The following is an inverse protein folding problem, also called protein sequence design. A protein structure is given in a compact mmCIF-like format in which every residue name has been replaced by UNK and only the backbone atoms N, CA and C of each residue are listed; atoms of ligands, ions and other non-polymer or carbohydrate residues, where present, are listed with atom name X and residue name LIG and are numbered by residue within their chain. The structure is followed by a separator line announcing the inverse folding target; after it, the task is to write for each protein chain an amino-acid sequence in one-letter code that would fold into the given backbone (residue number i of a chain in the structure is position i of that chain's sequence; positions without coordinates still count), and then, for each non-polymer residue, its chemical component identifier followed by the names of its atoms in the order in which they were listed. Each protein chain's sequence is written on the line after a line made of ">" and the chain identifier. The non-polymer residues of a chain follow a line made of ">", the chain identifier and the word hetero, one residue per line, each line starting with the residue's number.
data_IF_453845844142
#
_entry.id   IF_453845844142
#
_cell.length_a   1.000
_cell.length_b   1.000
_cell.length_c   1.000
_cell.angle_alpha   90.00
_cell.angle_beta   90.00
_cell.angle_gamma   90.00
#
_symmetry.space_group_name_H-M   'P 1'
#
loop_
_entity.id
_entity.type
_entity.pdbx_description
1 polymer ?
#
# COMPACT_ATOMS: atom_id res chain seq x y z
N UNK A 1 0.41 -19.34 10.68
CA UNK A 1 0.54 -19.11 12.36
C UNK A 1 1.07 -17.65 11.85
N UNK A 2 -0.07 -17.00 12.40
CA UNK A 2 0.29 -14.82 12.04
C UNK A 2 1.67 -15.08 13.52
N UNK A 3 2.83 -14.42 12.53
CA UNK A 3 4.23 -13.96 13.56
C UNK A 3 3.38 -12.74 14.03
N UNK A 4 3.30 -12.55 15.31
CA UNK A 4 2.95 -11.55 16.16
C UNK A 4 4.21 -10.13 16.30
N UNK A 5 4.33 -9.76 15.05
CA UNK A 5 5.50 -9.14 14.79
C UNK A 5 4.92 -7.57 15.14
N UNK A 6 5.29 -7.07 15.99
CA UNK A 6 4.69 -5.32 16.33
C UNK A 6 4.66 -4.37 15.05
N UNK A 7 4.36 -4.81 13.87
CA UNK A 7 4.43 -4.35 12.90
C UNK A 7 2.94 -3.20 13.21
N UNK A 8 3.36 -2.09 13.49
CA UNK A 8 2.24 -0.64 13.70
C UNK A 8 1.61 -0.63 12.47
N UNK A 9 0.49 -1.13 12.61
CA UNK A 9 -0.83 -1.26 11.31
C UNK A 9 -1.15 0.43 11.01
N UNK A 10 -1.24 0.92 9.81
CA UNK A 10 -1.09 2.62 9.05
C UNK A 10 -2.71 2.92 9.92
N UNK A 11 -2.98 4.25 9.94
CA UNK A 11 -4.39 4.25 9.91
C UNK A 11 -4.34 4.89 8.33
N UNK A 12 -5.39 4.53 8.08
CA UNK A 12 -6.12 4.67 6.54
C UNK A 12 -7.39 5.87 6.40
N UNK A 13 -7.55 6.27 5.51
CA UNK A 13 -8.40 7.02 5.01
C UNK A 13 -8.50 6.57 3.91
N UNK A 14 -9.54 6.20 3.51
CA UNK A 14 -10.48 6.02 2.45
C UNK A 14 -11.63 7.05 1.79
N UNK A 15 -11.59 7.87 1.18
CA UNK A 15 -12.61 8.56 0.14
C UNK A 15 -13.79 7.95 -0.03
N UNK A 16 -15.17 9.14 0.35
CA UNK A 16 -15.84 8.31 0.50
C UNK A 16 -16.52 8.02 -0.58
N UNK A 17 -16.39 8.22 -2.00
CA UNK A 17 -17.18 7.77 -3.16
C UNK A 17 -16.59 5.71 -3.62
N UNK A 18 -15.19 6.15 -3.45
CA UNK A 18 -14.81 4.47 -3.47
C UNK A 18 -15.09 3.88 -2.53
N UNK A 19 -15.54 4.21 -0.75
CA UNK A 19 -16.24 3.30 0.16
C UNK A 19 -17.34 3.00 -0.29
N UNK A 20 -18.41 4.06 -1.08
CA UNK A 20 -19.31 3.39 -1.45
C UNK A 20 -19.35 2.80 -3.03
N UNK A 21 -18.90 3.45 -3.55
CA UNK A 21 -18.65 1.96 -4.86
C UNK A 21 -18.15 0.76 -4.30
N UNK A 22 -16.76 0.45 -3.26
CA UNK A 22 -16.62 -0.83 -3.41
C UNK A 22 -17.70 -1.68 -2.27
N UNK A 23 -18.29 -0.97 -1.63
CA UNK A 23 -19.64 -1.56 -0.81
C UNK A 23 -20.66 -1.84 -2.42
N UNK A 24 -21.09 -1.04 -3.19
CA UNK A 24 -22.20 -1.55 -3.96
C UNK A 24 -21.28 -2.61 -4.75
N UNK A 25 -20.90 -2.59 -4.82
CA UNK A 25 -20.00 -3.59 -5.90
C UNK A 25 -19.59 -4.92 -5.06
N UNK A 26 -19.69 -5.00 -3.47
CA UNK A 26 -19.25 -6.02 -2.77
C UNK A 26 -18.04 -6.91 -2.66
N UNK A 27 -17.01 -5.70 -3.16
CA UNK A 27 -15.20 -5.88 -3.54
C UNK A 27 -14.94 -5.34 -2.16
N UNK A 28 -13.62 -6.26 -1.52
CA UNK A 28 -12.52 -5.67 -0.87
C UNK A 28 -11.39 -4.22 -1.53
N UNK A 29 -11.32 -3.20 -1.08
CA UNK A 29 -9.93 -2.31 -1.72
C UNK A 29 -8.58 -3.26 -1.24
N UNK A 30 -7.94 -3.19 -2.18
CA UNK A 30 -6.67 -3.82 -2.01
C UNK A 30 -5.56 -3.04 -2.55
N UNK A 31 -4.59 -2.20 -1.33
CA UNK A 31 -3.67 -0.85 -1.50
C UNK A 31 -2.10 -2.17 -1.64
N UNK A 32 -1.29 -1.19 -3.02
CA UNK A 32 -0.23 -1.44 -2.87
C UNK A 32 1.00 -1.02 -2.42
N UNK A 33 1.05 -0.41 -1.56
CA UNK A 33 2.21 0.94 -1.25
C UNK A 33 3.55 0.12 -1.76
N UNK A 34 4.28 0.92 -1.84
CA UNK A 34 5.76 0.68 -2.52
C UNK A 34 6.58 1.53 -2.01
N UNK A 35 7.63 1.56 -0.99
CA UNK A 35 8.42 2.11 -0.27
C UNK A 35 9.95 2.07 -1.22
N UNK A 36 10.00 2.82 -2.10
CA UNK A 36 11.47 2.93 -3.32
C UNK A 36 12.48 3.99 -2.82
N UNK A 37 13.78 2.95 -1.91
CA UNK A 37 14.84 3.50 -1.39
C UNK A 37 15.84 4.14 -2.64
N UNK A 38 15.19 4.72 -3.26
CA UNK A 38 16.11 5.92 -4.19
C UNK A 38 16.18 7.66 -3.71
N UNK A 39 17.10 8.49 -4.36
CA UNK A 39 17.33 9.80 -4.18
C UNK A 39 15.59 10.52 -4.53
N UNK A 40 15.03 10.14 -4.85
CA UNK A 40 13.37 10.64 -4.43
C UNK A 40 12.69 9.41 -4.00
N UNK A 41 12.16 9.28 -3.01
CA UNK A 41 11.40 8.18 -1.88
C UNK A 41 9.31 9.01 -2.54
N UNK A 42 9.42 8.27 -3.80
CA UNK A 42 7.87 8.67 -3.99
C UNK A 42 7.14 7.33 -3.02
N UNK A 43 6.45 8.48 -3.02
CA UNK A 43 5.23 8.06 -1.67
C UNK A 43 3.15 7.88 -2.44
N UNK A 44 3.78 7.62 -3.88
CA UNK A 44 2.52 7.52 -4.42
C UNK A 44 2.40 5.59 -4.89
N UNK A 45 0.74 5.38 -5.14
CA UNK A 45 0.57 3.29 -5.12
C UNK A 45 -0.50 3.69 -5.96
N UNK A 46 -0.72 2.68 -6.46
CA UNK A 46 -2.46 2.58 -7.43
C UNK A 46 -2.97 1.50 -6.14
N UNK A 47 -4.23 1.69 -5.89
CA UNK A 47 -5.22 0.58 -5.39
C UNK A 47 -6.11 -0.37 -6.52
N UNK A 48 -6.99 -1.27 -6.06
CA UNK A 48 -7.31 -2.16 -6.61
C UNK A 48 -8.80 -2.44 -6.01
N UNK A 49 -9.91 -3.02 -7.09
CA UNK A 49 -11.20 -3.59 -6.08
C UNK A 49 -11.02 -4.92 -6.46
N UNK A 50 -10.86 -5.89 -5.74
CA UNK A 50 -11.14 -7.42 -5.82
C UNK A 50 -12.13 -8.29 -4.72
N UNK A 51 -12.65 -8.90 -5.59
CA UNK A 51 -13.56 -10.07 -4.50
C UNK A 51 -12.86 -11.03 -3.16
N UNK A 52 -11.59 -10.79 -3.89
CA UNK A 52 -11.05 -11.97 -2.70
C UNK A 52 -9.73 -11.59 -2.35
N UNK A 53 -8.91 -11.80 -1.21
CA UNK A 53 -7.43 -11.49 -0.82
C UNK A 53 -6.98 -12.55 -0.16
N UNK A 54 -5.97 -13.56 -0.79
CA UNK A 54 -5.57 -14.14 0.36
C UNK A 54 -4.27 -14.13 0.71
N UNK A 55 -3.59 -13.08 0.38
CA UNK A 55 -1.88 -12.53 0.68
C UNK A 55 -2.14 -11.09 0.99
N UNK A 56 -1.86 -10.74 2.12
CA UNK A 56 -1.81 -9.67 2.52
C UNK A 56 -0.75 -9.48 3.79
N UNK A 57 -0.40 -8.64 3.96
CA UNK A 57 0.52 -7.64 5.35
C UNK A 57 -0.42 -7.44 6.48
N UNK A 58 -1.95 -6.77 5.94
CA UNK A 58 -2.52 -5.90 7.05
C UNK A 58 -3.75 -5.87 6.48
N UNK A 59 -4.67 -6.54 7.74
CA UNK A 59 -6.07 -6.12 7.32
C UNK A 59 -7.26 -5.23 8.24
N UNK A 60 -8.06 -4.62 7.46
CA UNK A 60 -9.11 -3.36 8.34
C UNK A 60 -10.23 -3.70 7.28
N UNK A 61 -10.95 -3.63 8.36
CA UNK A 61 -12.73 -2.80 7.95
C UNK A 61 -12.23 -1.20 8.14
N UNK A 62 -12.75 -0.44 7.24
CA UNK A 62 -13.28 0.78 7.05
C UNK A 62 -14.83 1.11 6.45
N UNK A 63 -15.87 1.95 6.73
CA UNK A 63 -17.21 1.52 6.66
C UNK A 63 -17.65 0.23 6.33
N UNK A 64 -17.20 -0.61 6.83
CA UNK A 64 -18.05 -1.90 6.61
C UNK A 64 -16.99 -2.73 5.31
N UNK A 65 -16.04 -1.97 4.22
CA UNK A 65 -15.40 -2.39 3.61
C UNK A 65 -13.93 -3.12 3.98
N UNK A 66 -13.94 -4.64 3.44
CA UNK A 66 -12.45 -4.65 3.43
C UNK A 66 -11.63 -4.04 2.82
N UNK A 67 -10.57 -3.98 3.75
CA UNK A 67 -9.30 -3.14 3.23
C UNK A 67 -7.79 -3.90 3.67
N UNK A 68 -7.23 -4.35 2.28
CA UNK A 68 -6.45 -5.35 2.52
C UNK A 68 -5.04 -4.70 1.92
N UNK A 69 -3.90 -4.38 2.83
CA UNK A 69 -2.36 -3.93 2.58
C UNK A 69 -1.49 -4.91 2.38
N UNK A 70 -0.93 -4.78 1.15
CA UNK A 70 -0.06 -5.61 1.15
C UNK A 70 1.54 -4.50 0.25
N UNK A 71 2.45 -4.58 1.59
CA UNK A 71 3.51 -3.44 1.70
C UNK A 71 4.62 -3.93 1.04
N UNK A 72 5.46 -3.51 0.05
CA UNK A 72 6.60 -3.37 -0.60
C UNK A 72 7.78 -2.46 0.02
N UNK A 73 9.52 -2.77 0.01
CA UNK A 73 9.98 -1.82 0.43
C UNK A 73 10.96 -2.64 -0.31
N UNK A 74 11.62 -1.71 -1.31
CA UNK A 74 13.00 -2.29 -2.48
C UNK A 74 13.63 -1.16 -2.28
N UNK A 75 14.85 -1.19 -2.69
CA UNK A 75 16.14 -0.56 -2.85
C UNK A 75 16.43 -0.59 -4.43
N UNK A 76 16.42 1.06 -4.59
CA UNK A 76 16.82 0.94 -6.73
C UNK A 76 18.61 1.44 -6.68
N UNK A 77 18.82 0.56 -7.27
CA UNK A 77 20.28 0.95 -7.88
C UNK A 77 20.36 2.22 -8.82
N UNK A 78 19.55 2.75 -9.14
CA UNK A 78 19.88 3.95 -9.61
C UNK A 78 18.68 5.44 -9.76
N UNK A 79 19.28 6.62 -9.35
CA UNK A 79 19.08 7.81 -9.49
C UNK A 79 19.05 8.50 -10.39
N UNK A 80 17.68 8.93 -11.14
CA UNK A 80 17.82 10.34 -11.81
C UNK A 80 17.99 9.67 -13.06
N UNK A 81 17.69 8.75 -14.19
CA UNK A 81 17.39 8.33 -14.93
C UNK A 81 16.11 8.85 -16.06
N UNK A 82 16.50 9.31 -17.46
CA UNK A 82 15.54 9.63 -18.70
C UNK A 82 14.87 8.48 -19.09
N UNK A 83 15.18 7.11 -18.33
CA UNK A 83 14.94 5.82 -18.77
C UNK A 83 13.85 5.48 -17.48
N UNK A 84 12.88 6.05 -17.03
CA UNK A 84 12.12 5.61 -16.36
C UNK A 84 12.44 3.66 -16.11
N UNK A 85 12.54 3.15 -14.72
CA UNK A 85 11.86 1.95 -14.67
C UNK A 85 12.78 0.87 -14.95
N UNK A 86 13.58 0.78 -15.52
CA UNK A 86 14.74 -0.30 -15.60
C UNK A 86 15.05 -1.00 -14.08
N UNK A 87 13.87 -1.50 -13.43
CA UNK A 87 13.95 -1.52 -11.86
C UNK A 87 14.86 -3.34 -11.58
N UNK A 88 15.87 -2.88 -11.48
CA UNK A 88 16.63 -3.99 -10.78
C UNK A 88 16.27 -3.34 -9.06
N UNK A 89 15.26 -4.34 -8.60
CA UNK A 89 14.63 -4.14 -7.19
C UNK A 89 15.54 -4.91 -6.02
N UNK A 90 16.30 -4.50 -5.00
CA UNK A 90 17.15 -4.96 -4.38
C UNK A 90 15.59 -5.88 -3.02
N UNK A 91 15.47 -7.22 -2.77
CA UNK A 91 14.86 -7.49 -1.58
C UNK A 91 15.48 -6.53 -0.11
N UNK A 92 14.91 -5.80 0.39
CA UNK A 92 15.13 -5.32 2.11
C UNK A 92 14.26 -6.40 2.50
N UNK A 93 15.49 -7.14 3.75
CA UNK A 93 15.54 -7.79 4.68
C UNK A 93 14.45 -7.93 5.57
N UNK A 94 13.74 -6.28 6.08
CA UNK A 94 12.94 -6.27 6.85
C UNK A 94 12.04 -5.26 6.57
N UNK A 95 11.26 -5.71 5.29
CA UNK A 95 10.22 -4.59 5.50
C UNK A 95 9.21 -3.98 5.75
N UNK A 96 8.63 -4.79 6.98
CA UNK A 96 7.86 -3.99 7.98
C UNK A 96 8.39 -3.32 8.82
N UNK A 97 9.58 -3.27 8.91
CA UNK A 97 9.85 -2.11 9.58
C UNK A 97 9.75 -0.36 9.35
N UNK A 98 9.27 -0.55 7.78
CA UNK A 98 9.20 0.81 6.83
C UNK A 98 7.82 0.68 6.68
N UNK A 99 6.98 0.05 7.15
CA UNK A 99 5.47 -0.05 7.11
C UNK A 99 4.63 1.81 7.36
N UNK A 100 4.24 2.05 6.52
CA UNK A 100 3.93 3.73 6.47
C UNK A 100 2.69 3.57 7.93
N UNK A 101 3.01 4.66 8.52
CA UNK A 101 2.27 5.60 9.69
C UNK A 101 0.57 5.79 9.18
N UNK A 102 0.27 6.32 8.10
CA UNK A 102 -0.71 6.50 7.24
C UNK A 102 -0.58 5.88 6.27
N UNK A 103 -1.99 5.93 5.53
CA UNK A 103 -2.20 5.54 4.04
C UNK A 103 -3.35 6.37 3.73
N UNK A 104 -3.50 6.81 2.99
CA UNK A 104 -4.53 7.81 1.92
C UNK A 104 -5.12 7.07 0.61
N UNK A 105 -6.28 7.16 0.17
CA UNK A 105 -6.59 6.72 -1.01
C UNK A 105 -7.92 7.58 -1.66
N UNK A 106 -7.82 8.16 -2.71
CA UNK A 106 -8.56 8.94 -3.89
C UNK A 106 -9.40 8.02 -4.49
N UNK A 107 -10.37 8.77 -5.03
CA UNK A 107 -11.72 8.19 -5.27
C UNK A 107 -11.09 7.59 -7.07
N UNK A 108 -10.05 8.03 -7.32
CA UNK A 108 -9.56 7.65 -8.70
C UNK A 108 -8.67 6.08 -8.57
N UNK A 109 -8.75 5.41 -7.34
CA UNK A 109 -7.66 4.05 -7.14
C UNK A 109 -6.50 4.90 -6.83
N UNK A 110 -6.04 6.02 -7.04
CA UNK A 110 -4.71 6.60 -6.40
C UNK A 110 -4.87 6.13 -4.81
N UNK A 111 -3.49 6.41 -4.19
CA UNK A 111 -2.91 6.89 -2.92
C UNK A 111 -1.70 7.40 -2.46
N UNK A 112 -1.72 7.70 -1.52
CA UNK A 112 -0.41 7.85 -0.99
C UNK A 112 -0.39 7.43 0.44
N UNK A 113 1.19 7.61 1.21
CA UNK A 113 1.29 7.15 2.21
C UNK A 113 2.64 8.10 3.27
N UNK A 114 2.99 7.93 4.17
CA UNK A 114 3.77 8.31 4.96
C UNK A 114 4.15 8.32 6.49
N UNK A 115 5.09 8.70 7.09
CA UNK A 115 5.59 8.41 8.13
C UNK A 115 5.44 9.37 9.25
N UNK A 116 4.93 10.66 9.39
CA UNK A 116 5.06 11.78 10.39
C UNK A 116 4.06 10.55 11.33
#
# INVERSE_FOLDING_TARGET
>A
MAVDSAVRAPEVEIDGVLLERARKEGKAIVLYPTLKFSCLIAKRFKAELRESVEDYDVKKSIGGVPVFIKFRAVGSRFCGGDRGFEEVDFPVLEPERFMPRWIRVYSDLSGEFGYK
#
